data_IF_900308747680
#
_entry.id   IF_900308747680
#
_cell.length_a   1.000
_cell.length_b   1.000
_cell.length_c   1.000
_cell.angle_alpha   90.00
_cell.angle_beta   90.00
_cell.angle_gamma   90.00
#
_symmetry.space_group_name_H-M   'P 1'
#
loop_
_entity.id
_entity.type
_entity.pdbx_description
1 polymer ?
#
# COMPACT_ATOMS: atom_id res chain seq x y z
N UNK A 1 -5.26 -5.42 -15.55
CA UNK A 1 -4.81 -5.86 -16.78
C UNK A 1 -6.04 -7.52 -16.82
N UNK A 2 -6.60 -7.01 -17.90
CA UNK A 2 -7.25 -8.25 -18.53
C UNK A 2 -6.06 -9.43 -18.74
N UNK A 3 -5.84 -10.73 -17.94
CA UNK A 3 -5.27 -11.55 -18.48
C UNK A 3 -5.31 -12.07 -19.80
N UNK A 4 -6.60 -12.12 -20.36
CA UNK A 4 -7.21 -13.02 -21.84
C UNK A 4 -6.37 -11.83 -22.91
N UNK A 5 -7.04 -10.71 -22.82
CA UNK A 5 -6.98 -9.61 -23.83
C UNK A 5 -5.47 -9.45 -23.81
N UNK A 6 -4.77 -8.61 -22.73
CA UNK A 6 -3.48 -8.14 -22.28
C UNK A 6 -3.78 -6.58 -22.22
N UNK A 7 -5.09 -6.64 -22.59
CA UNK A 7 -5.53 -4.69 -21.93
C UNK A 7 -5.53 -4.50 -20.66
N UNK A 8 -4.99 -2.88 -20.58
CA UNK A 8 -5.25 -2.55 -19.31
C UNK A 8 -6.42 -1.87 -19.06
N UNK A 9 -7.20 -2.21 -18.18
CA UNK A 9 -8.83 -1.51 -18.12
C UNK A 9 -8.65 -0.51 -16.99
N UNK A 10 -7.72 -0.07 -16.61
CA UNK A 10 -7.25 1.30 -15.92
C UNK A 10 -5.56 1.05 -15.14
N UNK A 11 -5.20 3.09 -15.16
CA UNK A 11 -3.79 3.24 -14.87
C UNK A 11 -4.44 4.23 -13.85
N UNK A 12 -3.82 3.85 -12.22
CA UNK A 12 -3.70 4.86 -11.26
C UNK A 12 -2.54 5.39 -11.55
N UNK A 13 -2.12 6.68 -11.01
CA UNK A 13 -0.96 7.43 -10.62
C UNK A 13 -0.60 7.60 -9.16
N UNK A 14 0.36 7.01 -8.58
CA UNK A 14 0.76 7.39 -6.88
C UNK A 14 1.00 8.46 -7.02
N UNK A 15 0.05 9.44 -5.85
CA UNK A 15 0.05 10.83 -5.44
C UNK A 15 1.24 11.40 -5.28
N UNK A 16 1.74 10.68 -4.23
CA UNK A 16 3.13 10.96 -3.42
C UNK A 16 4.66 10.80 -4.04
N UNK A 17 4.34 10.65 -5.72
CA UNK A 17 5.77 10.28 -6.01
C UNK A 17 6.54 11.65 -5.84
N UNK A 18 7.63 11.15 -5.50
CA UNK A 18 8.74 11.16 -5.52
C UNK A 18 9.15 10.42 -6.25
N UNK A 19 10.17 10.14 -7.56
CA UNK A 19 9.99 9.01 -8.55
C UNK A 19 10.81 7.70 -8.39
N UNK A 20 11.51 7.78 -7.03
CA UNK A 20 12.75 6.62 -6.22
C UNK A 20 12.42 6.53 -5.85
N UNK A 21 11.35 5.61 -4.75
CA UNK A 21 10.94 5.27 -3.87
C UNK A 21 9.42 4.33 -4.04
N UNK A 22 9.18 4.30 -5.18
CA UNK A 22 7.28 3.72 -5.32
C UNK A 22 7.41 2.05 -5.77
N UNK A 23 7.50 1.61 -5.38
CA UNK A 23 7.37 0.19 -5.25
C UNK A 23 5.86 -0.62 -4.42
N UNK A 24 4.72 -0.67 -5.29
CA UNK A 24 3.74 -1.42 -4.34
C UNK A 24 3.97 -2.82 -4.44
N UNK A 25 4.16 -3.25 -3.23
CA UNK A 25 4.68 -4.88 -2.85
C UNK A 25 3.58 -5.42 -2.47
N UNK A 26 2.16 -4.96 -2.24
CA UNK A 26 0.80 -5.52 -2.40
C UNK A 26 -0.17 -4.99 -2.98
N UNK A 27 -1.26 -5.92 -3.60
CA UNK A 27 -2.45 -5.20 -3.66
C UNK A 27 -3.11 -6.37 -3.66
N UNK A 28 -4.65 -6.40 -3.14
CA UNK A 28 -5.30 -7.32 -2.28
C UNK A 28 -6.61 -6.30 -2.93
N UNK A 29 -7.45 -7.73 -3.15
CA UNK A 29 -9.13 -7.39 -3.64
C UNK A 29 -9.63 -7.28 -1.98
N UNK A 30 -10.59 -6.40 -1.20
CA UNK A 30 -11.40 -6.54 -0.51
C UNK A 30 -12.91 -5.76 -1.07
N UNK A 31 -13.45 -6.84 -0.36
CA UNK A 31 -14.73 -6.91 -1.45
C UNK A 31 -15.12 -6.28 -2.83
N UNK A 32 -15.35 -5.44 -3.25
CA UNK A 32 -15.16 -4.83 -4.63
C UNK A 32 -13.93 -3.59 -4.83
N UNK A 33 -13.60 -3.34 -3.97
CA UNK A 33 -12.90 -2.88 -3.95
C UNK A 33 -10.89 -3.04 -3.67
N UNK A 34 -9.83 -2.29 -4.35
CA UNK A 34 -8.58 -2.66 -4.66
C UNK A 34 -7.49 -1.81 -3.52
N UNK A 35 -7.11 -2.70 -2.35
CA UNK A 35 -6.50 -2.20 -1.81
C UNK A 35 -4.94 -1.96 -2.14
N UNK A 36 -4.36 -0.92 -2.15
CA UNK A 36 -2.71 -1.32 -2.33
C UNK A 36 -2.06 -0.63 -1.39
N UNK A 37 -1.06 -1.73 -0.91
CA UNK A 37 0.05 -1.39 0.60
C UNK A 37 1.41 -0.86 -0.36
N UNK A 38 1.34 0.37 -0.86
CA UNK A 38 2.93 1.04 -1.19
C UNK A 38 3.46 0.69 -0.03
N UNK A 39 5.25 -0.05 -0.32
CA UNK A 39 5.88 -0.09 1.10
C UNK A 39 7.21 0.68 0.32
N UNK A 40 7.87 1.48 1.17
CA UNK A 40 8.74 2.27 1.22
C UNK A 40 9.95 1.21 1.12
N UNK A 41 10.74 1.22 0.28
CA UNK A 41 11.75 0.73 -0.04
C UNK A 41 12.63 1.63 0.86
N UNK A 42 13.55 0.85 1.67
CA UNK A 42 14.47 1.53 2.46
C UNK A 42 15.54 1.88 1.60
N UNK A 43 16.27 3.11 0.93
CA UNK A 43 17.41 3.61 0.54
C UNK A 43 18.38 3.17 1.21
N UNK A 44 19.84 2.10 0.68
CA UNK A 44 20.53 2.11 1.67
C UNK A 44 21.21 3.25 2.45
N UNK A 45 20.48 4.75 1.95
CA UNK A 45 21.58 5.98 2.82
C UNK A 45 20.32 6.53 3.96
N UNK A 46 20.83 6.60 5.04
CA UNK A 46 20.16 6.78 6.13
C UNK A 46 19.20 8.26 6.37
N UNK A 47 19.51 9.13 4.98
CA UNK A 47 19.25 10.54 5.07
C UNK A 47 17.74 10.93 4.13
N UNK A 48 17.23 9.93 3.66
CA UNK A 48 15.81 10.09 3.10
C UNK A 48 14.96 9.29 3.49
N UNK A 49 13.25 10.69 3.70
CA UNK A 49 12.34 10.79 4.70
C UNK A 49 11.73 9.62 3.48
N UNK A 50 11.40 8.46 4.64
CA UNK A 50 10.35 7.18 3.64
C UNK A 50 8.77 7.19 4.22
N UNK A 51 8.24 7.44 3.46
CA UNK A 51 6.41 7.56 3.17
C UNK A 51 5.86 6.17 2.81
N UNK A 52 5.46 6.05 4.02
CA UNK A 52 5.28 4.63 4.00
C UNK A 52 3.04 4.79 3.62
N UNK A 53 2.85 4.43 2.43
CA UNK A 53 1.24 4.73 2.23
C UNK A 53 0.16 3.66 1.78
N UNK A 54 -0.90 3.31 2.21
CA UNK A 54 -2.00 2.49 1.62
C UNK A 54 -2.73 3.36 1.52
N UNK A 55 -3.48 2.98 -0.02
CA UNK A 55 -5.15 2.97 -1.13
C UNK A 55 -5.64 2.26 -1.26
N UNK A 56 -6.95 2.61 -0.77
CA UNK A 56 -8.00 2.18 -1.31
C UNK A 56 -8.16 2.70 -2.85
N UNK A 57 -8.41 1.83 -3.58
CA UNK A 57 -8.92 2.29 -5.00
C UNK A 57 -10.03 1.33 -5.93
N UNK A 58 -10.69 2.49 -6.08
CA UNK A 58 -12.06 1.94 -6.97
C UNK A 58 -11.25 0.48 -8.31
N UNK A 59 -12.46 -0.54 -7.88
CA UNK A 59 -11.66 -1.72 -8.96
C UNK A 59 -12.16 -1.41 -10.08
N UNK A 60 -13.24 -0.93 -10.48
CA UNK A 60 -13.62 -0.41 -12.15
C UNK A 60 -13.09 0.85 -12.32
N UNK A 61 -12.30 1.42 -11.84
CA UNK A 61 -12.20 2.48 -12.61
C UNK A 61 -10.40 3.16 -11.98
N UNK A 62 -10.11 2.73 -10.95
CA UNK A 62 -8.64 2.87 -10.16
C UNK A 62 -8.81 4.26 -9.70
N UNK A 63 -9.94 4.76 -9.32
CA UNK A 63 -9.78 6.24 -8.59
C UNK A 63 -9.54 5.80 -7.57
N UNK A 64 -8.74 7.24 -6.74
CA UNK A 64 -8.20 7.25 -5.17
C UNK A 64 -9.70 7.22 -4.29
N UNK A 65 -10.00 6.33 -3.44
CA UNK A 65 -10.92 6.67 -2.75
C UNK A 65 -10.75 6.67 -1.12
N UNK A 66 -9.40 6.02 -1.01
CA UNK A 66 -8.81 6.84 0.49
C UNK A 66 -7.36 6.50 0.39
N UNK A 67 -6.81 7.50 1.32
CA UNK A 67 -5.02 6.97 1.88
C UNK A 67 -4.77 7.25 3.12
N UNK A 68 -4.12 6.33 3.73
CA UNK A 68 -3.05 6.20 4.82
C UNK A 68 -2.17 6.24 4.70
N UNK A 69 -1.32 7.06 4.99
CA UNK A 69 0.29 7.42 4.95
C UNK A 69 0.67 7.57 6.65
N UNK A 70 2.09 6.94 6.83
CA UNK A 70 3.07 7.07 7.83
C UNK A 70 4.22 7.70 7.63
N UNK A 71 5.06 8.63 8.24
CA UNK A 71 5.98 9.30 7.87
C UNK A 71 7.56 8.63 8.69
N UNK A 72 8.01 8.12 8.09
CA UNK A 72 9.44 8.01 8.57
C UNK A 72 9.36 6.53 8.65
N UNK A 73 8.41 5.85 8.51
CA UNK A 73 8.32 4.55 8.63
C UNK A 73 7.58 3.52 6.97
N UNK A 74 8.05 2.92 6.71
CA UNK A 74 7.57 2.23 5.75
C UNK A 74 6.46 1.00 5.85
N UNK A 75 5.58 0.72 5.05
CA UNK A 75 4.51 0.08 5.47
C UNK A 75 5.13 -1.05 4.63
N UNK A 76 4.93 -2.81 5.28
CA UNK A 76 5.49 -3.88 4.67
C UNK A 76 4.39 -4.33 3.82
N UNK A 77 5.58 -5.41 2.93
CA UNK A 77 4.64 -6.30 1.69
C UNK A 77 3.65 -7.49 2.41
N UNK A 78 3.36 -7.57 3.49
CA UNK A 78 1.95 -8.82 4.23
C UNK A 78 0.63 -7.43 4.73
N UNK A 79 -0.30 -7.69 4.50
CA UNK A 79 -1.29 -7.29 4.73
C UNK A 79 -2.05 -8.44 4.71
N UNK A 80 -3.42 -8.36 5.88
CA UNK A 80 -4.21 -9.39 5.68
C UNK A 80 -5.62 -9.01 6.41
N UNK A 81 -6.84 -9.24 5.35
CA UNK A 81 -7.81 -8.70 5.88
C UNK A 81 -8.84 -9.78 6.61
N UNK A 82 -9.46 -9.29 7.93
CA UNK A 82 -10.52 -9.66 8.52
C UNK A 82 -11.63 -8.81 8.46
N UNK A 83 -13.12 -9.33 8.41
CA UNK A 83 -13.94 -8.11 8.06
C UNK A 83 -13.73 -7.24 7.74
N UNK A 84 -14.46 -5.85 8.24
CA UNK A 84 -13.87 -4.69 7.92
C UNK A 84 -12.34 -3.73 7.87
N UNK A 85 -11.45 -4.71 8.55
CA UNK A 85 -9.90 -4.10 9.69
C UNK A 85 -9.27 -4.90 8.67
N UNK A 86 -8.05 -3.81 7.67
CA UNK A 86 -6.70 -4.05 7.38
C UNK A 86 -5.67 -4.43 8.55
N UNK A 87 -5.24 -5.02 8.50
CA UNK A 87 -4.13 -5.91 9.59
C UNK A 87 -2.84 -5.39 8.39
N UNK A 88 -1.57 -4.72 9.00
CA UNK A 88 -0.50 -4.55 7.48
C UNK A 88 1.01 -4.00 9.02
N UNK A 89 1.91 -5.05 8.50
CA UNK A 89 3.14 -4.78 9.07
C UNK A 89 3.34 -3.45 8.47
N UNK A 90 4.35 -2.57 10.03
CA UNK A 90 4.68 -1.45 9.61
C UNK A 90 6.72 -1.30 10.10
N UNK A 91 7.34 -0.90 10.10
CA UNK A 91 8.69 -1.03 10.14
C UNK A 91 9.75 -1.98 9.01
N UNK A 92 10.51 -1.52 9.59
CA UNK A 92 12.21 -2.09 8.42
C UNK A 92 12.55 -3.00 8.55
N UNK A 93 11.95 -4.14 7.59
CA UNK A 93 12.71 -5.40 7.62
C UNK A 93 14.02 -5.39 6.78
N UNK A 94 14.58 -5.37 8.26
CA UNK A 94 16.59 -5.60 8.02
C UNK A 94 16.40 -6.65 8.85
N UNK A 95 17.30 -7.31 8.99
CA UNK A 95 17.63 -9.02 9.28
C UNK A 95 18.03 -8.61 10.75
N UNK A 96 18.51 -7.66 11.56
CA UNK A 96 18.82 -7.48 12.71
C UNK A 96 18.37 -6.37 13.56
N UNK A 97 17.22 -6.17 13.38
CA UNK A 97 16.33 -4.96 14.50
C UNK A 97 14.86 -4.88 14.07
N UNK A 98 13.92 -5.89 13.95
CA UNK A 98 12.00 -5.54 13.78
C UNK A 98 11.80 -5.00 14.88
N UNK A 99 11.59 -3.72 14.36
CA UNK A 99 10.74 -2.58 14.87
C UNK A 99 9.60 -3.54 14.17
N UNK A 100 8.90 -4.37 13.87
CA UNK A 100 8.13 -4.22 13.10
C UNK A 100 6.51 -4.27 14.31
N UNK A 101 5.91 -3.40 13.66
CA UNK A 101 4.44 -2.73 14.34
C UNK A 101 3.57 -3.69 13.38
N UNK A 102 2.32 -3.83 14.13
CA UNK A 102 1.58 -4.02 13.30
C UNK A 102 -0.03 -3.40 13.47
N UNK A 103 -0.52 -2.47 12.48
CA UNK A 103 -1.68 -1.30 12.97
C UNK A 103 -2.76 -2.02 11.93
N UNK A 104 -3.69 -1.48 12.61
CA UNK A 104 -5.06 -2.45 12.26
C UNK A 104 -5.84 -0.90 11.73
N UNK A 105 -6.34 -0.66 10.40
CA UNK A 105 -6.91 0.11 9.91
C UNK A 105 -8.50 -0.48 9.29
N UNK A 106 -9.59 0.42 10.19
CA UNK A 106 -10.58 -0.03 9.52
C UNK A 106 -10.55 0.58 8.07
N UNK A 107 -11.54 -0.23 7.30
CA UNK A 107 -11.80 0.10 6.17
C UNK A 107 -13.16 1.26 5.97
N UNK A 108 -12.91 2.80 5.47
CA UNK A 108 -14.71 3.20 5.20
C UNK A 108 -15.34 2.52 4.88
N UNK A 109 -16.48 2.09 5.27
CA UNK A 109 -17.42 1.35 4.35
C UNK A 109 -17.68 2.82 3.32
N UNK A 110 -17.60 2.43 2.17
CA UNK A 110 -18.11 2.48 0.96
C UNK A 110 -19.08 2.56 0.34
N UNK A 111 -20.72 3.50 0.25
CA UNK A 111 -21.74 2.81 -0.02
C UNK A 111 -21.98 2.29 -1.42
#
# INVERSE_FOLDING_TARGET
LDLVTGDIKWTTVDPTTNISQTSADLALTVWDQLVLVQGGIYPGTRDISIKGCLYGLNNTNGEVLYEWCIENTPIGSGASVAKDTIYVTIGYAIPRAATDGIVALQLPLIP
#
